data_IF_808792951857
#
_entry.id   IF_808792951857
#
_cell.length_a   1.000
_cell.length_b   1.000
_cell.length_c   1.000
_cell.angle_alpha   90.00
_cell.angle_beta   90.00
_cell.angle_gamma   90.00
#
_symmetry.space_group_name_H-M   'P 1'
#
loop_
_entity.id
_entity.type
_entity.pdbx_description
1 polymer ?
#
# COMPACT_ATOMS: atom_id res chain seq x y z
N UNK A 1 53.96 36.75 -15.16
CA UNK A 1 52.59 36.51 -15.31
C UNK A 1 51.87 36.19 -16.05
N UNK A 2 52.02 34.77 -16.19
CA UNK A 2 51.28 33.47 -16.03
C UNK A 2 50.88 32.75 -14.68
N UNK A 3 51.70 32.89 -13.89
CA UNK A 3 51.26 32.29 -12.59
C UNK A 3 50.57 32.80 -11.60
N UNK A 4 50.08 34.11 -12.09
CA UNK A 4 49.62 35.14 -11.68
C UNK A 4 47.65 35.01 -11.78
N UNK A 5 47.72 34.60 -13.20
CA UNK A 5 46.66 34.55 -13.78
C UNK A 5 45.70 33.34 -13.53
N UNK A 6 46.90 32.16 -13.19
CA UNK A 6 46.23 31.01 -12.36
C UNK A 6 46.06 30.95 -11.67
N UNK A 7 46.19 31.67 -10.39
CA UNK A 7 45.73 31.76 -9.08
C UNK A 7 44.47 32.97 -9.11
N UNK A 8 44.09 33.63 -10.35
CA UNK A 8 42.81 34.42 -10.12
C UNK A 8 41.75 33.84 -10.45
N UNK A 9 41.80 32.80 -11.54
CA UNK A 9 41.20 32.11 -12.18
C UNK A 9 40.51 30.62 -11.37
N UNK A 10 41.19 30.47 -10.26
CA UNK A 10 40.93 29.38 -9.48
C UNK A 10 40.01 29.94 -8.19
N UNK A 11 40.73 30.94 -8.04
CA UNK A 11 39.75 31.98 -6.66
C UNK A 11 38.14 32.14 -7.37
N UNK A 12 37.85 32.51 -8.20
CA UNK A 12 36.68 33.16 -8.89
C UNK A 12 35.56 31.56 -9.11
N UNK A 13 36.18 30.60 -9.32
CA UNK A 13 35.63 29.54 -9.40
C UNK A 13 35.58 28.73 -7.94
N UNK A 14 35.66 29.30 -6.81
CA UNK A 14 35.52 28.93 -5.49
C UNK A 14 34.16 29.73 -5.15
N UNK A 15 33.90 31.11 -5.44
CA UNK A 15 32.66 31.48 -4.91
C UNK A 15 31.91 31.10 -5.45
N UNK A 16 30.93 30.33 -6.25
CA UNK A 16 29.90 30.03 -6.77
C UNK A 16 29.32 29.55 -5.45
N UNK A 17 28.99 30.56 -4.71
CA UNK A 17 27.95 30.69 -3.52
C UNK A 17 26.14 30.25 -4.11
N UNK A 18 25.72 28.81 -4.14
CA UNK A 18 24.73 28.93 -4.43
C UNK A 18 23.95 29.87 -3.67
N UNK A 19 22.93 30.47 -3.99
CA UNK A 19 21.98 31.00 -2.65
C UNK A 19 21.16 29.87 -2.37
N UNK A 20 21.69 29.26 -1.24
CA UNK A 20 19.97 28.50 -0.30
C UNK A 20 18.68 29.11 -0.17
N UNK A 21 18.39 28.66 -1.34
CA UNK A 21 16.58 29.23 -1.37
C UNK A 21 16.41 29.07 0.15
N UNK A 22 15.95 30.15 0.87
CA UNK A 22 15.28 30.16 1.96
C UNK A 22 13.83 29.64 1.75
N UNK A 23 13.77 27.78 1.92
CA UNK A 23 11.93 27.31 2.30
C UNK A 23 11.50 28.88 3.22
N UNK A 24 10.55 29.33 2.61
CA UNK A 24 9.50 29.90 2.90
C UNK A 24 8.91 29.09 3.66
N UNK A 25 8.79 29.48 5.74
CA UNK A 25 8.08 29.01 6.36
C UNK A 25 6.87 28.79 5.85
N UNK A 26 5.36 27.91 6.04
CA UNK A 26 4.47 28.16 5.95
C UNK A 26 4.01 27.49 7.49
N UNK A 27 2.90 28.71 8.36
CA UNK A 27 3.05 28.45 9.30
C UNK A 27 1.19 28.26 9.79
N UNK A 28 0.91 27.27 10.46
CA UNK A 28 -0.43 26.93 10.74
C UNK A 28 -0.90 26.97 11.67
N UNK A 29 -1.97 27.86 11.96
CA UNK A 29 -2.48 27.90 12.96
C UNK A 29 -3.79 27.21 13.46
N UNK A 30 -3.51 26.24 14.32
CA UNK A 30 -4.45 25.30 14.62
C UNK A 30 -4.82 25.78 15.97
N UNK A 31 -6.48 25.35 16.14
CA UNK A 31 -7.10 25.63 17.27
C UNK A 31 -7.83 24.53 17.82
N UNK A 32 -8.58 24.87 19.02
CA UNK A 32 -9.15 23.65 20.10
C UNK A 32 -10.56 23.55 19.68
N UNK A 33 -11.11 22.21 18.58
CA UNK A 33 -12.34 22.05 18.24
C UNK A 33 -13.20 22.47 18.98
N UNK A 34 -14.42 23.29 18.25
CA UNK A 34 -15.50 23.86 19.27
C UNK A 34 -16.73 22.55 19.37
N UNK A 35 -16.31 21.25 19.01
CA UNK A 35 -17.06 19.82 18.61
C UNK A 35 -16.64 18.61 19.37
N UNK A 36 -17.52 17.97 19.71
CA UNK A 36 -17.14 16.70 20.10
C UNK A 36 -15.97 15.69 19.78
N UNK A 37 -15.17 15.49 19.68
CA UNK A 37 -13.94 14.10 19.45
C UNK A 37 -14.54 12.74 19.67
N UNK A 38 -15.10 11.78 18.79
CA UNK A 38 -15.39 10.22 19.27
C UNK A 38 -14.90 9.53 18.39
N UNK A 39 -13.63 8.36 18.96
CA UNK A 39 -12.84 7.47 18.41
C UNK A 39 -13.79 6.33 18.93
N UNK A 40 -13.99 5.10 17.93
CA UNK A 40 -14.96 4.07 18.43
C UNK A 40 -16.02 3.71 19.41
N UNK A 41 -16.83 5.33 19.56
CA UNK A 41 -17.75 5.36 20.30
C UNK A 41 -17.21 6.36 21.20
N UNK A 42 -16.15 6.19 22.04
CA UNK A 42 -15.62 6.80 22.88
C UNK A 42 -15.07 8.27 22.74
N UNK A 43 -15.47 9.11 23.94
CA UNK A 43 -15.03 10.28 23.53
C UNK A 43 -13.24 10.83 24.00
N UNK A 44 -12.59 11.10 22.73
CA UNK A 44 -11.73 11.83 22.57
C UNK A 44 -11.27 12.59 23.41
N UNK A 45 -10.64 13.09 24.46
CA UNK A 45 -9.92 14.05 25.47
C UNK A 45 -8.40 13.94 25.83
N UNK A 46 -7.74 14.71 25.30
CA UNK A 46 -6.33 14.64 26.07
C UNK A 46 -5.71 16.20 25.75
N UNK A 47 -5.24 16.48 26.82
CA UNK A 47 -4.47 17.82 27.17
C UNK A 47 -2.65 17.97 26.99
N UNK A 48 -2.14 16.51 26.60
CA UNK A 48 -1.09 16.52 26.35
C UNK A 48 -1.06 16.56 24.70
N UNK A 49 -1.78 15.48 24.21
CA UNK A 49 -2.54 14.89 22.60
C UNK A 49 -3.44 15.67 22.14
N UNK A 50 -3.76 16.97 22.03
CA UNK A 50 -5.52 17.64 22.23
C UNK A 50 -5.54 17.26 20.46
N UNK A 51 -7.00 17.02 20.17
CA UNK A 51 -7.00 17.12 18.77
C UNK A 51 -7.30 18.67 18.57
N UNK A 52 -7.17 18.74 17.42
CA UNK A 52 -7.21 20.13 16.94
C UNK A 52 -7.71 20.74 15.71
N UNK A 53 -8.22 21.72 15.31
CA UNK A 53 -8.78 22.25 14.21
C UNK A 53 -7.98 22.74 13.01
N UNK A 54 -7.84 22.34 12.08
CA UNK A 54 -7.20 23.60 11.02
C UNK A 54 -8.74 23.86 9.77
N UNK A 55 -9.21 25.20 9.68
CA UNK A 55 -9.90 25.47 8.68
C UNK A 55 -11.28 24.84 8.99
N UNK A 56 -11.97 24.26 9.93
CA UNK A 56 -12.65 23.10 9.50
C UNK A 56 -12.37 21.90 9.81
N UNK A 57 -11.20 21.49 9.52
CA UNK A 57 -10.77 19.90 8.97
C UNK A 57 -10.26 19.34 10.64
N UNK A 58 -10.02 18.83 11.40
CA UNK A 58 -9.98 17.75 12.60
C UNK A 58 -8.94 17.02 12.07
N UNK A 59 -7.90 17.10 12.84
CA UNK A 59 -6.40 16.76 13.26
C UNK A 59 -6.40 15.88 14.40
N UNK A 60 -6.15 14.82 14.75
CA UNK A 60 -5.59 13.84 15.70
C UNK A 60 -4.42 13.52 15.98
N UNK A 61 -3.78 13.45 16.75
CA UNK A 61 -2.23 12.23 16.59
C UNK A 61 -2.73 11.37 16.50
N UNK A 62 -1.37 10.79 16.13
CA UNK A 62 -1.44 9.16 14.88
C UNK A 62 -1.65 8.29 15.96
N UNK A 63 -0.89 8.67 17.32
CA UNK A 63 -0.92 7.69 18.46
C UNK A 63 -2.47 7.26 18.86
N UNK A 64 -3.25 8.52 19.05
CA UNK A 64 -4.22 8.26 19.31
C UNK A 64 -5.27 7.81 18.60
N UNK A 65 -4.96 7.70 17.42
CA UNK A 65 -5.66 6.33 16.61
C UNK A 65 -5.23 5.14 16.70
N UNK A 66 -4.21 4.91 17.34
CA UNK A 66 -3.57 3.63 17.53
C UNK A 66 -4.02 2.64 18.63
N UNK A 67 -3.84 3.86 19.63
CA UNK A 67 -4.36 3.28 21.13
C UNK A 67 -5.79 3.55 21.10
N UNK A 68 -6.50 3.87 19.78
CA UNK A 68 -7.42 3.66 19.96
C UNK A 68 -7.97 2.48 19.06
N UNK A 69 -7.22 1.69 18.39
CA UNK A 69 -7.29 0.37 17.58
C UNK A 69 -7.58 1.01 16.64
N UNK A 70 -7.50 2.22 16.18
CA UNK A 70 -7.98 2.89 14.42
C UNK A 70 -7.43 1.89 13.76
N UNK A 71 -5.72 2.47 14.09
CA UNK A 71 -4.50 2.19 13.23
C UNK A 71 -3.84 1.52 13.49
N UNK A 72 -2.99 1.12 12.71
CA UNK A 72 -1.49 0.55 13.21
C UNK A 72 -0.36 1.30 12.41
N UNK A 73 0.33 2.03 13.49
CA UNK A 73 1.46 2.74 13.26
C UNK A 73 2.95 2.12 13.42
N UNK A 74 3.63 2.44 12.31
CA UNK A 74 4.76 1.62 12.73
C UNK A 74 5.98 3.04 11.74
N UNK A 75 7.21 2.98 12.47
CA UNK A 75 8.15 3.28 11.60
C UNK A 75 9.10 2.65 10.76
N UNK A 76 9.18 3.03 9.63
CA UNK A 76 9.93 2.12 9.24
C UNK A 76 11.46 3.24 8.83
N UNK A 77 12.43 2.27 8.83
CA UNK A 77 13.64 3.10 9.49
C UNK A 77 14.70 2.97 8.07
N UNK A 78 14.43 2.26 6.67
CA UNK A 78 14.85 2.39 5.68
C UNK A 78 14.44 3.60 5.04
N UNK A 79 13.67 3.60 4.64
CA UNK A 79 12.84 5.42 4.24
C UNK A 79 12.29 6.14 4.97
N UNK A 80 12.97 6.14 6.46
CA UNK A 80 12.86 7.23 7.31
C UNK A 80 11.10 7.84 7.58
N UNK A 81 9.97 7.03 7.50
CA UNK A 81 8.76 7.41 7.51
C UNK A 81 7.89 6.89 8.22
N UNK A 82 7.04 7.40 8.75
CA UNK A 82 5.79 6.87 9.80
C UNK A 82 4.68 6.17 8.75
N UNK A 83 4.55 4.78 8.80
CA UNK A 83 3.57 4.14 7.66
C UNK A 83 2.47 3.91 9.22
N UNK A 84 1.11 4.09 8.57
CA UNK A 84 0.20 4.07 8.93
C UNK A 84 -1.21 3.24 8.32
N UNK A 85 -1.78 1.95 8.40
CA UNK A 85 -2.52 1.19 8.24
C UNK A 85 -3.79 1.25 9.68
N UNK A 86 -4.70 0.73 8.65
CA UNK A 86 -6.04 0.89 9.61
C UNK A 86 -5.96 -1.13 10.17
N UNK A 87 -6.23 -0.75 11.66
CA UNK A 87 -6.33 -1.72 12.62
C UNK A 87 -7.32 -2.72 11.91
N UNK A 88 -6.51 -3.99 12.19
CA UNK A 88 -7.73 -5.66 11.51
C UNK A 88 -7.37 -5.28 10.01
N UNK A 89 -6.60 -4.48 9.62
CA UNK A 89 -6.25 -5.25 7.75
C UNK A 89 -4.49 -4.89 7.90
N UNK A 90 -4.17 -6.14 8.32
CA UNK A 90 -3.21 -6.25 7.74
C UNK A 90 -3.09 -7.42 6.52
N UNK A 91 -2.72 -7.23 5.38
CA UNK A 91 -3.02 -8.08 4.38
C UNK A 91 -2.88 -9.41 4.73
N UNK A 92 -3.38 -10.59 4.76
CA UNK A 92 -3.40 -11.73 4.52
C UNK A 92 -2.17 -12.46 3.99
N UNK A 93 -1.63 -11.94 2.77
CA UNK A 93 -0.99 -11.94 1.46
C UNK A 93 -0.67 -10.83 0.68
N UNK A 94 1.15 -10.59 0.82
CA UNK A 94 1.10 -9.73 0.15
C UNK A 94 2.72 -9.56 -0.37
N UNK A 95 2.62 -9.04 -1.97
CA UNK A 95 4.23 -8.61 -2.26
C UNK A 95 4.13 -6.97 -2.70
N UNK A 96 5.23 -6.71 -3.86
CA UNK A 96 5.15 -5.47 -4.30
C UNK A 96 4.61 -5.36 -5.26
N UNK A 97 3.60 -6.06 -5.55
CA UNK A 97 2.50 -5.76 -6.28
C UNK A 97 0.99 -5.78 -6.32
N UNK A 98 0.93 -6.94 -4.99
CA UNK A 98 -0.77 -7.32 -4.54
C UNK A 98 -0.78 -7.03 -3.06
N UNK A 99 -1.66 -7.30 -2.58
CA UNK A 99 -2.17 -6.88 -1.23
C UNK A 99 -3.13 -7.37 -1.23
N UNK A 100 -3.59 -8.72 -0.70
CA UNK A 100 -4.84 -9.65 -0.53
C UNK A 100 -5.49 -9.50 1.22
N UNK A 101 -6.46 -8.58 1.38
CA UNK A 101 -7.35 -8.26 2.55
C UNK A 101 -8.23 -9.08 2.90
N UNK A 102 -8.58 -10.04 2.19
CA UNK A 102 -9.52 -11.22 2.53
C UNK A 102 -9.98 -12.38 1.63
N UNK A 103 -10.04 -13.10 2.05
CA UNK A 103 -10.30 -14.54 1.17
C UNK A 103 -11.58 -15.23 1.90
N UNK A 104 -12.45 -14.94 0.64
CA UNK A 104 -13.43 -16.34 1.82
C UNK A 104 -14.52 -16.93 0.82
N UNK A 105 -15.21 -17.96 1.08
CA UNK A 105 -16.24 -18.79 0.43
C UNK A 105 -15.58 -20.24 0.60
N UNK A 106 -16.11 -21.36 -0.11
CA UNK A 106 -15.88 -22.86 0.05
C UNK A 106 -16.04 -23.08 -1.13
N UNK A 107 -15.72 -24.78 -1.34
CA UNK A 107 -16.59 -25.43 -2.33
C UNK A 107 -16.88 -25.19 -3.63
N UNK A 108 -15.07 -24.50 -3.93
CA UNK A 108 -15.24 -23.71 -5.76
C UNK A 108 -15.85 -22.16 -5.48
N UNK A 109 -16.70 -21.88 -4.50
CA UNK A 109 -17.02 -20.78 -4.64
C UNK A 109 -15.65 -19.22 -3.94
N UNK A 110 -15.84 -18.51 -4.51
CA UNK A 110 -14.62 -17.46 -3.74
C UNK A 110 -14.28 -16.07 -3.93
N UNK A 111 -14.49 -15.44 -2.74
CA UNK A 111 -14.31 -14.04 -3.21
C UNK A 111 -12.91 -13.94 -2.23
N UNK A 112 -12.08 -13.24 -3.22
CA UNK A 112 -11.04 -12.52 -2.97
C UNK A 112 -11.00 -10.64 -2.81
N UNK A 113 -10.93 -10.09 -2.41
CA UNK A 113 -10.58 -8.98 -1.85
C UNK A 113 -9.05 -8.14 -1.76
N UNK A 114 -8.86 -7.22 -2.68
CA UNK A 114 -7.39 -6.69 -2.69
C UNK A 114 -6.91 -5.60 -3.01
N UNK A 115 -5.88 -5.29 -3.33
CA UNK A 115 -5.01 -4.25 -4.16
C UNK A 115 -4.22 -4.51 -4.76
N UNK A 116 -4.13 -3.96 -6.25
CA UNK A 116 -3.08 -3.99 -7.02
C UNK A 116 -2.23 -2.94 -7.23
N UNK A 117 -0.87 -2.75 -7.99
CA UNK A 117 -0.24 -1.89 -8.37
C UNK A 117 0.23 -2.19 -9.58
N UNK A 118 -0.18 -3.22 -10.65
CA UNK A 118 0.31 -3.38 -11.64
C UNK A 118 0.82 -2.45 -12.70
N UNK A 119 1.45 -2.75 -13.69
CA UNK A 119 1.26 -2.24 -14.69
C UNK A 119 0.38 -1.96 -15.76
N UNK A 120 0.79 -0.49 -16.68
CA UNK A 120 -1.10 -0.38 -16.78
C UNK A 120 -2.60 -0.87 -16.30
N UNK A 121 -2.59 -1.27 -14.92
CA UNK A 121 -3.45 -2.12 -14.16
C UNK A 121 -4.08 -3.33 -15.12
N UNK A 122 -3.02 -4.09 -15.30
CA UNK A 122 -3.53 -4.71 -15.81
C UNK A 122 -3.19 -6.63 -15.25
N UNK A 123 -3.89 -7.09 -14.28
CA UNK A 123 -3.85 -8.13 -13.21
C UNK A 123 -3.70 -9.13 -13.86
N UNK A 124 -3.33 -10.37 -14.42
CA UNK A 124 -3.34 -11.72 -14.33
C UNK A 124 -4.05 -12.48 -12.76
N UNK A 125 -4.58 -13.23 -13.31
CA UNK A 125 -4.96 -14.50 -11.84
C UNK A 125 -4.81 -15.78 -12.42
N UNK A 126 -4.72 -16.85 -11.86
CA UNK A 126 -5.27 -18.42 -12.14
C UNK A 126 -5.49 -19.22 -11.00
N UNK A 127 -6.07 -20.33 -10.95
CA UNK A 127 -6.14 -21.29 -10.03
C UNK A 127 -5.78 -22.45 -10.30
N UNK A 128 -5.21 -23.18 -9.33
CA UNK A 128 -4.10 -24.26 -9.49
C UNK A 128 -4.45 -25.23 -8.31
N UNK A 129 -4.40 -26.27 -8.55
CA UNK A 129 -4.50 -27.59 -7.78
C UNK A 129 -3.07 -28.27 -7.36
N UNK A 130 -2.27 -27.68 -7.82
CA UNK A 130 -0.79 -28.18 -7.93
C UNK A 130 -0.19 -28.95 -8.97
N UNK A 131 -1.26 -29.65 -9.94
CA UNK A 131 -1.36 -30.57 -10.96
C UNK A 131 -1.49 -29.41 -12.44
N UNK A 132 -2.75 -29.52 -12.44
CA UNK A 132 -3.72 -28.97 -12.91
C UNK A 132 -4.28 -27.07 -13.00
N UNK A 133 -3.76 -26.13 -13.97
CA UNK A 133 -4.86 -24.68 -13.83
C UNK A 133 -6.53 -25.36 -14.21
N UNK A 134 -6.82 -24.60 -13.03
CA UNK A 134 -8.41 -24.93 -13.60
C UNK A 134 -8.99 -23.68 -13.58
N UNK A 135 -8.37 -22.34 -13.74
CA UNK A 135 -8.68 -21.53 -14.24
C UNK A 135 -7.45 -20.54 -14.70
N UNK A 136 -7.50 -19.60 -15.71
CA UNK A 136 -6.29 -18.70 -15.69
C UNK A 136 -6.98 -17.14 -16.66
N UNK A 137 -6.66 -16.12 -15.80
CA UNK A 137 -8.10 -14.87 -16.26
C UNK A 137 -6.98 -14.03 -16.41
N UNK A 138 -7.30 -12.57 -17.13
CA UNK A 138 -6.55 -11.57 -16.28
C UNK A 138 -7.93 -10.26 -15.92
N UNK A 139 -7.51 -9.03 -15.74
CA UNK A 139 -8.75 -8.14 -15.47
C UNK A 139 -8.06 -6.71 -14.82
N UNK A 140 -8.65 -6.01 -16.32
CA UNK A 140 -8.23 -4.50 -16.27
C UNK A 140 -9.09 -3.78 -14.83
N UNK A 141 -7.88 -3.38 -13.89
CA UNK A 141 -8.24 -2.45 -12.99
C UNK A 141 -8.34 -1.02 -13.42
N UNK A 142 -9.38 -0.16 -12.46
CA UNK A 142 -9.70 1.35 -12.73
C UNK A 142 -8.35 2.35 -12.35
N UNK A 143 -7.28 1.21 -11.95
CA UNK A 143 -5.90 2.43 -11.85
C UNK A 143 -4.65 1.30 -12.09
N UNK A 144 -3.75 1.92 -12.03
CA UNK A 144 -2.41 1.23 -11.83
C UNK A 144 -1.14 1.49 -11.55
N UNK A 145 -0.42 1.13 -11.25
CA UNK A 145 1.15 1.43 -11.28
C UNK A 145 1.69 3.52 -11.84
N UNK A 146 2.31 3.62 -10.81
CA UNK A 146 2.36 3.65 -9.25
C UNK A 146 1.49 3.31 -8.59
N UNK A 147 0.04 3.59 -8.35
CA UNK A 147 -1.08 3.84 -7.48
C UNK A 147 -1.33 2.54 -7.10
N UNK A 148 -1.76 2.35 -5.78
CA UNK A 148 -2.93 1.11 -5.32
C UNK A 148 -4.13 1.09 -6.29
N UNK A 149 -4.49 0.07 -7.18
CA UNK A 149 -6.34 0.00 -7.21
C UNK A 149 -6.92 -0.82 -6.83
N UNK A 150 -7.95 -0.88 -6.28
CA UNK A 150 -8.81 -2.14 -5.54
C UNK A 150 -9.64 -3.21 -6.35
N UNK A 151 -9.65 -4.19 -6.10
CA UNK A 151 -10.17 -5.38 -6.90
C UNK A 151 -10.81 -6.46 -6.06
N UNK A 152 -12.05 -6.70 -6.59
CA UNK A 152 -12.90 -8.03 -5.88
C UNK A 152 -13.12 -8.96 -7.00
N UNK A 153 -12.14 -10.06 -6.83
CA UNK A 153 -12.31 -11.17 -7.57
C UNK A 153 -13.12 -12.41 -7.13
N UNK A 154 -14.58 -12.67 -8.05
CA UNK A 154 -15.39 -13.83 -7.79
C UNK A 154 -15.02 -15.13 -8.74
N UNK A 155 -14.55 -16.33 -8.09
CA UNK A 155 -13.70 -17.25 -8.75
C UNK A 155 -15.01 -18.41 -8.37
N UNK A 156 -15.35 -19.12 -9.86
CA UNK A 156 -16.09 -19.96 -9.37
C UNK A 156 -15.12 -21.29 -10.31
N UNK A 157 -15.02 -22.52 -9.32
CA UNK A 157 -14.75 -23.29 -9.63
C UNK A 157 -15.50 -24.52 -9.78
N UNK A 158 -15.47 -25.85 -11.13
CA UNK A 158 -16.94 -26.69 -11.29
C UNK A 158 -16.13 -27.74 -9.80
N UNK A 159 -17.07 -28.02 -9.58
CA UNK A 159 -17.19 -29.21 -8.65
C UNK A 159 -16.55 -30.34 -8.68
N UNK A 160 -16.78 -30.85 -10.28
CA UNK A 160 -16.28 -32.24 -10.65
C UNK A 160 -14.56 -32.03 -10.47
N UNK A 161 -14.40 -30.43 -10.97
CA UNK A 161 -12.96 -30.28 -11.08
C UNK A 161 -11.82 -30.06 -9.56
N UNK A 162 -12.38 -29.54 -8.33
CA UNK A 162 -11.94 -29.79 -7.17
C UNK A 162 -11.23 -30.73 -7.07
N UNK A 163 -10.27 -31.05 -6.18
CA UNK A 163 -8.97 -31.76 -5.87
C UNK A 163 -9.91 -32.59 -4.72
N UNK A 164 -9.13 -33.88 -4.63
CA UNK A 164 -10.03 -34.85 -3.52
C UNK A 164 -8.70 -34.63 -2.51
N UNK A 165 -7.68 -34.03 -2.80
CA UNK A 165 -7.11 -33.83 -1.73
C UNK A 165 -6.05 -33.23 -1.47
N UNK A 166 -5.11 -32.08 -1.03
CA UNK A 166 -4.49 -31.10 -1.11
C UNK A 166 -4.85 -29.39 -1.16
N UNK A 167 -4.52 -29.00 -1.62
CA UNK A 167 -4.76 -27.25 -1.32
C UNK A 167 -5.15 -26.85 -2.52
N UNK A 168 -5.96 -26.06 -2.70
CA UNK A 168 -6.29 -24.83 -3.81
C UNK A 168 -5.95 -23.63 -3.84
N UNK A 169 -5.16 -23.60 -4.73
CA UNK A 169 -3.88 -21.79 -4.86
C UNK A 169 -4.53 -20.84 -5.61
N UNK A 170 -4.64 -20.26 -5.42
CA UNK A 170 -4.64 -18.73 -6.52
C UNK A 170 -3.33 -17.84 -6.30
N UNK A 171 -3.27 -17.68 -7.69
CA UNK A 171 -1.73 -16.89 -8.23
C UNK A 171 -2.36 -15.97 -8.90
N UNK A 172 -1.47 -14.48 -8.34
CA UNK A 172 -1.93 -13.32 -8.94
C UNK A 172 -0.64 -13.19 -9.30
N UNK A 173 -0.30 -12.58 -10.63
CA UNK A 173 0.72 -12.04 -10.97
C UNK A 173 0.51 -11.08 -12.23
N UNK A 174 1.66 -10.31 -12.52
CA UNK A 174 1.94 -9.40 -13.40
C UNK A 174 2.88 -10.37 -15.30
N UNK A 175 2.52 -10.14 -16.18
CA UNK A 175 3.14 -10.47 -17.31
C UNK A 175 3.80 -9.35 -17.46
N UNK A 176 5.66 -9.98 -17.98
CA UNK A 176 6.43 -8.90 -17.96
C UNK A 176 6.08 -8.80 -19.86
N UNK A 177 6.16 -7.30 -20.14
CA UNK A 177 5.70 -7.02 -21.59
C UNK A 177 7.25 -6.67 -21.95
N UNK A 178 7.74 -7.46 -21.64
CA UNK A 178 9.19 -7.65 -21.81
C UNK A 178 9.82 -9.27 -23.09
N UNK A 179 8.83 -10.26 -22.36
CA UNK A 179 8.63 -11.94 -22.24
C UNK A 179 7.53 -12.63 -22.78
N UNK A 180 6.93 -11.73 -21.51
CA UNK A 180 5.59 -12.35 -21.04
C UNK A 180 5.47 -13.64 -20.40
N UNK A 181 6.80 -13.54 -19.85
CA UNK A 181 6.93 -13.66 -18.10
C UNK A 181 6.01 -13.40 -17.32
N UNK A 182 6.07 -14.44 -16.13
CA UNK A 182 5.17 -14.13 -14.89
C UNK A 182 5.68 -13.42 -14.15
N UNK A 183 5.47 -12.35 -13.45
CA UNK A 183 6.39 -11.25 -12.06
C UNK A 183 5.28 -11.08 -11.25
N UNK A 184 6.37 -10.77 -10.25
CA UNK A 184 5.48 -10.25 -9.24
C UNK A 184 4.35 -11.26 -8.67
N UNK A 185 4.78 -12.51 -8.84
CA UNK A 185 3.67 -13.24 -8.23
C UNK A 185 3.43 -13.65 -7.04
N UNK A 186 1.98 -13.63 -6.85
CA UNK A 186 1.47 -13.99 -5.20
C UNK A 186 1.09 -14.99 -4.97
N UNK A 187 1.04 -16.41 -4.48
CA UNK A 187 0.30 -17.27 -4.13
C UNK A 187 -0.38 -17.12 -2.73
N UNK A 188 -2.10 -17.41 -2.84
CA UNK A 188 -2.96 -17.28 -1.44
C UNK A 188 -3.64 -18.88 -1.84
N UNK A 189 -3.32 -19.20 -0.63
CA UNK A 189 -4.72 -20.49 -0.24
C UNK A 189 -6.03 -20.19 -0.88
N UNK A 190 -6.59 -20.98 -1.09
CA UNK A 190 -8.22 -20.92 -1.01
C UNK A 190 -9.35 -21.57 -0.11
N UNK A 191 -8.72 -22.57 -0.36
CA UNK A 191 -9.15 -24.19 0.52
C UNK A 191 -8.31 -25.03 0.31
N UNK A 192 -8.37 -25.81 1.92
CA UNK A 192 -7.41 -26.95 2.08
C UNK A 192 -9.10 -28.39 1.84
N UNK A 193 -8.50 -29.39 0.95
CA UNK A 193 -8.99 -30.16 0.71
C UNK A 193 -8.84 -31.57 1.51
N UNK A 194 -9.03 -32.52 2.20
CA UNK A 194 -8.92 -33.88 2.85
C UNK A 194 -9.27 -34.80 2.60
#
# INVERSE_FOLDING_TARGET
MKKFVLGLAAGAVLTAVTPAVAQTVQQYLLVAPTYPVVLQGERYASEELPALNYNGSTYLPVSALAEAGIAEVRWEENAQQVEVTAAGRQPEHANTAFRVMEVSGKNGKYTVKGQARVFEGVMHYAVSDGHDYLLDRHRQLEGGAPAWASFELQLDIPADKLPGNGTLMLELYEESGKDGSRVHELAVPLEQFR
#
